data_IF_357841216256
#
_entry.id   IF_357841216256
#
_cell.length_a   1.000
_cell.length_b   1.000
_cell.length_c   1.000
_cell.angle_alpha   90.00
_cell.angle_beta   90.00
_cell.angle_gamma   90.00
#
_symmetry.space_group_name_H-M   'P 1'
#
loop_
_entity.id
_entity.type
_entity.pdbx_description
1 polymer ?
#
# COMPACT_ATOMS: atom_id res chain seq x y z
N UNK A 1 17.14 32.88 36.33
CA UNK A 1 16.21 31.86 36.94
C UNK A 1 15.18 31.14 35.22
N UNK A 2 14.62 32.31 35.18
CA UNK A 2 13.56 31.56 33.67
C UNK A 2 14.93 30.68 32.71
N UNK A 3 15.65 31.29 32.36
CA UNK A 3 15.87 30.26 31.55
C UNK A 3 16.50 29.29 31.68
N UNK A 4 17.09 28.91 32.91
CA UNK A 4 17.56 27.67 33.44
C UNK A 4 15.50 26.22 33.60
N UNK A 5 14.78 26.92 33.89
CA UNK A 5 13.62 26.23 34.14
C UNK A 5 13.23 26.13 32.44
N UNK A 6 13.34 26.76 31.43
CA UNK A 6 13.63 26.45 30.29
C UNK A 6 14.08 25.06 29.58
N UNK A 7 15.12 25.64 30.05
CA UNK A 7 16.55 24.45 29.87
C UNK A 7 16.35 23.30 29.67
N UNK A 8 15.84 23.08 31.14
CA UNK A 8 15.25 21.33 31.71
C UNK A 8 13.78 21.21 31.34
N UNK A 9 13.25 21.81 31.22
CA UNK A 9 11.80 21.41 30.65
C UNK A 9 12.04 20.99 29.24
N UNK A 10 13.16 21.60 28.10
CA UNK A 10 13.43 21.33 26.76
C UNK A 10 13.69 19.92 26.77
N UNK A 11 14.90 19.71 27.79
CA UNK A 11 15.83 18.77 28.40
C UNK A 11 14.61 17.45 28.76
N UNK A 12 13.92 17.41 29.39
CA UNK A 12 12.96 16.63 29.99
C UNK A 12 11.54 16.55 28.48
N UNK A 13 11.41 17.39 27.91
CA UNK A 13 10.42 17.17 27.03
C UNK A 13 11.12 16.25 25.43
N UNK A 14 12.66 16.35 25.15
CA UNK A 14 13.38 16.01 24.70
C UNK A 14 13.76 14.13 25.19
N UNK A 15 14.11 14.14 26.36
CA UNK A 15 13.86 13.15 26.63
C UNK A 15 12.73 11.81 26.43
N UNK A 16 11.62 12.53 27.21
CA UNK A 16 9.93 12.04 26.87
C UNK A 16 9.83 11.61 25.11
N UNK A 17 10.05 12.46 24.29
CA UNK A 17 10.39 12.03 23.14
C UNK A 17 11.18 11.01 22.28
N UNK A 18 12.17 11.01 23.10
CA UNK A 18 13.40 10.07 22.49
C UNK A 18 12.70 8.50 23.04
N UNK A 19 12.30 8.52 24.10
CA UNK A 19 11.32 7.47 25.04
C UNK A 19 10.23 6.97 23.91
N UNK A 20 9.18 7.79 23.22
CA UNK A 20 8.30 7.91 22.78
C UNK A 20 8.47 7.23 21.51
N UNK A 21 9.83 7.54 20.89
CA UNK A 21 10.36 7.06 19.34
C UNK A 21 10.55 5.60 19.85
N UNK A 22 11.49 5.69 20.76
CA UNK A 22 11.63 4.11 20.66
C UNK A 22 10.69 2.96 21.31
N UNK A 23 10.03 3.31 21.83
CA UNK A 23 8.71 2.56 21.99
C UNK A 23 7.97 2.30 20.85
N UNK A 24 7.62 3.36 20.26
CA UNK A 24 7.24 3.09 19.08
C UNK A 24 8.18 1.92 17.72
N UNK A 25 9.31 2.52 17.87
CA UNK A 25 10.24 1.56 16.91
C UNK A 25 10.24 -0.01 17.14
N UNK A 26 10.35 -0.53 18.53
CA UNK A 26 10.27 -1.72 18.92
C UNK A 26 9.20 -2.13 18.65
N UNK A 27 7.68 -1.72 18.54
CA UNK A 27 7.07 -2.14 18.34
C UNK A 27 6.59 -2.61 16.83
N UNK A 28 6.57 -1.78 15.74
CA UNK A 28 7.19 -1.56 14.50
C UNK A 28 8.18 -3.24 14.29
N UNK A 29 8.82 -3.11 14.87
CA UNK A 29 10.05 -4.06 14.98
C UNK A 29 9.77 -5.42 15.01
N UNK A 30 8.84 -5.82 16.66
CA UNK A 30 8.12 -6.59 16.78
C UNK A 30 6.55 -7.41 15.93
N UNK A 31 6.23 -6.47 15.25
CA UNK A 31 5.27 -6.66 14.31
C UNK A 31 5.94 -7.23 13.00
N UNK A 32 6.96 -6.37 12.74
CA UNK A 32 7.69 -6.91 11.44
C UNK A 32 8.16 -8.02 11.75
N UNK A 33 8.59 -8.64 12.86
CA UNK A 33 9.10 -10.00 12.88
C UNK A 33 7.85 -11.57 13.19
N UNK A 34 6.87 -10.65 13.60
CA UNK A 34 5.49 -11.30 13.68
C UNK A 34 5.19 -11.63 12.28
N UNK A 35 5.33 -10.66 11.72
CA UNK A 35 5.02 -10.95 9.87
C UNK A 35 5.89 -11.53 9.46
N UNK A 36 7.16 -11.50 9.67
CA UNK A 36 8.20 -12.54 9.12
C UNK A 36 8.40 -14.10 9.29
N UNK A 37 7.48 -14.38 10.41
CA UNK A 37 7.25 -15.73 10.61
C UNK A 37 6.02 -16.36 10.13
N UNK A 38 5.13 -15.32 9.75
CA UNK A 38 3.69 -15.87 9.18
C UNK A 38 3.93 -16.37 7.55
N UNK A 39 3.89 -17.16 7.34
CA UNK A 39 3.41 -17.58 5.90
C UNK A 39 3.02 -16.43 4.92
N UNK A 40 2.18 -15.46 5.31
CA UNK A 40 1.85 -13.99 4.79
C UNK A 40 2.71 -13.07 3.44
N UNK A 41 3.98 -13.89 4.21
CA UNK A 41 5.20 -12.99 3.41
C UNK A 41 5.21 -13.61 2.39
N UNK A 42 5.33 -14.95 2.29
CA UNK A 42 5.71 -15.52 1.11
C UNK A 42 4.33 -15.55 0.25
N UNK A 43 3.41 -15.22 0.41
CA UNK A 43 2.01 -15.27 -0.46
C UNK A 43 2.10 -13.62 -1.01
N UNK A 44 2.29 -12.43 -0.08
CA UNK A 44 2.39 -11.49 -0.14
C UNK A 44 3.26 -11.32 -1.67
N UNK A 45 4.74 -12.06 -1.26
CA UNK A 45 5.73 -11.66 -2.35
C UNK A 45 5.60 -12.39 -3.54
N UNK A 46 4.94 -13.41 -3.66
CA UNK A 46 4.56 -14.68 -4.68
C UNK A 46 3.27 -13.38 -5.48
N UNK A 47 2.41 -12.97 -4.36
CA UNK A 47 1.23 -12.31 -5.07
C UNK A 47 1.88 -11.03 -5.98
N UNK A 48 2.83 -10.10 -5.55
CA UNK A 48 3.10 -9.31 -6.15
C UNK A 48 4.16 -9.35 -7.37
N UNK A 49 4.90 -10.24 -7.04
CA UNK A 49 5.46 -10.78 -8.60
C UNK A 49 4.49 -11.19 -9.65
N UNK A 50 3.14 -11.43 -9.39
CA UNK A 50 2.30 -11.98 -10.58
C UNK A 50 2.32 -10.65 -11.67
N UNK A 51 2.37 -9.60 -10.76
CA UNK A 51 2.52 -8.48 -11.67
C UNK A 51 3.65 -7.93 -13.23
N UNK A 52 5.11 -8.46 -12.60
CA UNK A 52 6.00 -8.55 -13.59
C UNK A 52 5.70 -9.69 -14.87
N UNK A 53 5.67 -10.68 -14.02
CA UNK A 53 4.98 -12.03 -15.19
C UNK A 53 3.86 -12.09 -15.74
N UNK A 54 2.68 -10.75 -15.19
CA UNK A 54 1.65 -10.53 -16.45
C UNK A 54 1.98 -9.60 -17.76
N UNK A 55 3.24 -8.66 -17.11
CA UNK A 55 3.99 -7.70 -18.14
C UNK A 55 4.37 -8.20 -19.15
N UNK A 56 5.03 -9.60 -18.39
CA UNK A 56 5.98 -10.44 -19.56
C UNK A 56 4.82 -11.20 -20.48
N UNK A 57 4.18 -11.59 -20.06
CA UNK A 57 3.07 -12.55 -21.02
C UNK A 57 2.54 -11.49 -22.03
N UNK A 58 1.88 -10.28 -21.47
CA UNK A 58 1.68 -9.53 -22.68
C UNK A 58 2.61 -9.02 -23.14
N UNK A 59 3.66 -8.61 -22.91
CA UNK A 59 4.56 -8.16 -24.16
C UNK A 59 5.27 -9.38 -25.38
N UNK A 60 5.02 -10.94 -24.54
CA UNK A 60 5.20 -12.00 -25.49
C UNK A 60 4.53 -11.67 -26.44
N UNK A 61 2.97 -11.72 -26.29
CA UNK A 61 1.49 -11.77 -27.10
C UNK A 61 1.42 -10.94 -27.95
N UNK A 62 2.11 -9.62 -27.30
CA UNK A 62 2.26 -8.54 -28.40
C UNK A 62 3.45 -8.74 -29.66
N UNK A 63 4.51 -9.32 -28.76
CA UNK A 63 5.58 -9.45 -29.77
C UNK A 63 5.01 -10.31 -31.01
N UNK A 64 4.38 -11.43 -30.90
CA UNK A 64 3.78 -12.63 -31.91
C UNK A 64 2.71 -12.18 -32.38
N UNK A 65 1.88 -11.73 -31.69
CA UNK A 65 0.49 -10.92 -32.80
C UNK A 65 0.62 -10.14 -33.47
N UNK A 66 1.94 -8.82 -32.84
CA UNK A 66 1.60 -7.25 -33.45
C UNK A 66 3.33 -7.33 -33.88
N UNK A 67 4.20 -7.58 -34.39
CA UNK A 67 5.82 -7.84 -34.48
C UNK A 67 6.11 -6.24 -34.93
N UNK A 68 4.95 -4.92 -35.10
CA UNK A 68 5.39 -3.84 -35.94
C UNK A 68 5.04 -3.00 -34.97
N UNK A 69 4.79 -3.43 -33.42
CA UNK A 69 4.46 -2.67 -31.86
C UNK A 69 5.92 -2.68 -31.53
N UNK A 70 6.63 -1.74 -31.30
CA UNK A 70 7.81 -2.09 -30.65
C UNK A 70 7.45 -1.49 -29.28
N UNK A 71 7.54 -2.05 -28.39
CA UNK A 71 7.60 -1.41 -27.06
C UNK A 71 8.70 -0.94 -26.21
N UNK A 72 8.96 -0.04 -25.38
CA UNK A 72 9.86 0.47 -24.47
C UNK A 72 9.42 0.22 -23.00
N UNK A 73 10.67 -0.49 -22.44
CA UNK A 73 10.98 -0.31 -20.87
C UNK A 73 9.91 0.61 -20.24
N UNK A 74 9.49 1.89 -20.72
CA UNK A 74 8.99 3.03 -20.16
C UNK A 74 7.58 2.61 -20.64
N UNK A 75 7.05 2.24 -21.52
CA UNK A 75 5.77 1.74 -21.71
C UNK A 75 4.83 0.83 -20.60
N UNK A 76 5.95 -0.78 -20.55
CA UNK A 76 6.14 -1.71 -20.03
C UNK A 76 5.97 -0.77 -18.51
N UNK A 77 6.23 -0.23 -18.02
CA UNK A 77 6.33 0.49 -16.38
C UNK A 77 5.55 1.11 -16.57
N UNK A 78 5.23 2.34 -17.54
CA UNK A 78 3.49 3.02 -17.77
C UNK A 78 2.20 2.17 -17.47
N UNK A 79 2.27 1.12 -17.95
CA UNK A 79 1.02 -0.16 -17.95
C UNK A 79 1.22 -0.84 -17.03
N UNK A 80 2.35 -1.08 -16.70
CA UNK A 80 1.74 -1.90 -14.90
C UNK A 80 1.87 -1.21 -14.07
N UNK A 81 1.92 0.40 -14.11
CA UNK A 81 0.84 0.65 -13.31
C UNK A 81 -0.42 0.58 -12.74
N UNK A 82 -1.10 0.39 -14.01
CA UNK A 82 -2.74 0.14 -13.87
C UNK A 82 -3.11 -1.16 -13.15
N UNK A 83 -2.09 -2.02 -13.24
CA UNK A 83 -2.02 -3.81 -12.92
C UNK A 83 -1.69 -3.77 -11.28
N UNK A 84 -1.00 -2.96 -11.01
CA UNK A 84 -0.71 -2.94 -9.73
C UNK A 84 -1.31 -1.65 -8.66
N UNK A 85 -1.31 -0.89 -9.31
CA UNK A 85 -3.04 -0.07 -8.78
C UNK A 85 -4.15 -0.29 -8.62
N UNK A 86 -5.19 -0.87 -9.50
CA UNK A 86 -6.05 -1.00 -9.84
C UNK A 86 -6.56 -2.82 -9.72
N UNK A 87 -5.88 -3.63 -9.99
CA UNK A 87 -6.28 -4.82 -10.13
C UNK A 87 -5.12 -5.92 -8.85
N UNK A 88 -3.97 -6.08 -9.32
CA UNK A 88 -3.15 -7.28 -8.69
C UNK A 88 -2.84 -6.78 -6.96
N UNK A 89 -1.82 -5.83 -7.05
CA UNK A 89 -1.29 -5.26 -5.68
C UNK A 89 -2.47 -4.75 -4.55
N UNK A 90 -3.48 -4.15 -4.93
CA UNK A 90 -4.60 -3.50 -4.01
C UNK A 90 -5.08 -4.71 -3.35
N UNK A 91 -5.19 -6.21 -3.77
CA UNK A 91 -5.91 -6.78 -3.46
C UNK A 91 -4.82 -7.57 -1.78
N UNK A 92 -3.53 -7.76 -2.57
CA UNK A 92 -2.07 -8.40 -1.74
C UNK A 92 -2.23 -7.13 -0.74
N UNK A 93 -2.58 -6.09 -0.92
CA UNK A 93 -2.62 -4.82 0.47
C UNK A 93 -3.55 -5.06 1.14
N UNK A 94 -4.40 -5.06 0.57
CA UNK A 94 -5.92 -5.24 1.56
C UNK A 94 -5.90 -6.78 2.50
N UNK A 95 -5.06 -7.88 1.91
CA UNK A 95 -5.27 -9.11 2.38
C UNK A 95 -4.12 -8.99 3.76
N UNK A 96 -2.57 -7.96 2.95
CA UNK A 96 -1.83 -7.95 4.82
C UNK A 96 -2.65 -6.87 5.49
N UNK A 97 -3.54 -5.99 5.16
CA UNK A 97 -4.02 -5.35 6.04
C UNK A 97 -5.34 -5.58 6.86
N UNK A 98 -5.54 -6.65 6.34
CA UNK A 98 -6.66 -7.68 6.76
C UNK A 98 -5.92 -8.94 8.08
N UNK A 99 -4.55 -9.11 7.76
CA UNK A 99 -3.58 -9.92 8.39
C UNK A 99 -3.32 -9.41 9.91
N UNK A 100 -2.72 -8.32 9.33
CA UNK A 100 -2.14 -7.34 10.33
C UNK A 100 -3.09 -7.15 11.73
N UNK A 101 -4.58 -6.87 11.29
CA UNK A 101 -5.19 -5.88 12.24
C UNK A 101 -6.37 -6.64 12.70
N UNK A 102 -6.62 -8.11 12.15
CA UNK A 102 -7.52 -9.26 12.42
C UNK A 102 -6.92 -10.18 12.90
N UNK A 103 -5.50 -10.28 12.95
CA UNK A 103 -4.70 -11.59 13.44
C UNK A 103 -4.63 -11.84 15.42
N UNK A 104 -5.05 -10.19 15.83
CA UNK A 104 -4.69 -10.50 17.10
C UNK A 104 -6.05 -11.05 18.38
N UNK A 105 -7.64 -10.89 17.04
CA UNK A 105 -8.58 -11.16 17.40
C UNK A 105 -8.85 -12.87 16.95
N UNK A 106 -7.89 -13.22 15.70
CA UNK A 106 -8.41 -14.67 15.95
C UNK A 106 -7.52 -15.76 16.20
N UNK A 107 -6.11 -15.28 16.66
CA UNK A 107 -5.57 -15.98 17.53
C UNK A 107 -5.78 -15.40 19.19
N UNK A 108 -6.41 -14.44 19.58
CA UNK A 108 -7.21 -14.80 20.93
C UNK A 108 -5.47 -13.93 22.08
N UNK A 109 -5.03 -13.25 21.04
CA UNK A 109 -3.62 -12.76 21.77
C UNK A 109 -4.10 -11.10 22.39
N UNK A 110 -5.12 -10.63 22.07
CA UNK A 110 -5.55 -9.27 22.24
C UNK A 110 -5.73 -9.47 23.59
N UNK A 111 -5.84 -10.48 24.66
CA UNK A 111 -5.85 -10.05 25.95
C UNK A 111 -4.62 -10.26 26.74
N UNK A 112 -3.29 -10.72 25.72
CA UNK A 112 -2.33 -10.54 26.50
C UNK A 112 -1.48 -9.61 26.10
N UNK A 113 -2.13 -8.82 24.92
CA UNK A 113 -1.06 -7.68 24.82
C UNK A 113 -1.71 -6.37 25.21
N UNK A 114 -3.09 -6.32 25.95
CA UNK A 114 -3.27 -5.35 26.76
C UNK A 114 -3.07 -4.40 28.04
N UNK A 115 -2.93 -5.63 28.47
CA UNK A 115 -2.00 -5.48 30.43
C UNK A 115 -1.13 -4.80 30.13
N UNK A 116 -0.07 -4.83 29.33
CA UNK A 116 1.09 -3.94 28.52
C UNK A 116 0.26 -2.80 29.01
N UNK A 117 1.84 -1.47 29.54
CA UNK A 117 1.15 -0.31 29.83
C UNK A 117 1.44 0.65 28.91
N UNK A 118 0.89 0.25 27.43
CA UNK A 118 1.17 0.56 26.01
C UNK A 118 -0.31 1.51 25.43
N UNK A 119 -0.21 2.41 25.34
CA UNK A 119 -1.75 3.15 24.85
C UNK A 119 -2.19 2.62 23.61
N UNK A 120 -3.35 1.74 23.67
CA UNK A 120 -3.46 1.58 22.27
C UNK A 120 -3.74 1.94 21.01
N UNK A 121 -3.54 3.72 20.87
CA UNK A 121 -3.18 4.60 19.76
C UNK A 121 -2.05 4.48 19.53
N UNK A 122 -0.60 4.09 20.19
CA UNK A 122 0.36 3.86 19.88
C UNK A 122 0.97 2.33 19.07
N UNK A 123 -0.34 1.37 19.52
CA UNK A 123 -0.02 0.04 19.18
C UNK A 123 -0.93 0.03 17.32
N UNK A 124 -1.87 0.83 17.31
CA UNK A 124 -2.45 1.03 16.16
C UNK A 124 -1.89 1.49 15.02
N UNK A 125 -0.95 2.72 15.97
CA UNK A 125 0.17 3.57 14.92
C UNK A 125 1.22 2.28 14.33
N UNK A 126 1.69 1.85 15.53
CA UNK A 126 2.95 0.97 15.04
C UNK A 126 2.35 0.14 14.09
N UNK A 127 0.99 -0.13 13.72
CA UNK A 127 0.79 -1.27 12.87
C UNK A 127 0.61 -0.70 11.23
N UNK A 128 -0.02 0.08 11.97
CA UNK A 128 -0.29 1.13 10.35
C UNK A 128 1.10 1.91 9.55
N UNK A 129 2.44 2.17 10.22
CA UNK A 129 4.01 2.05 10.07
C UNK A 129 3.96 0.96 9.49
N UNK A 130 4.02 -0.33 10.64
CA UNK A 130 4.25 -1.53 9.62
C UNK A 130 3.93 -1.88 8.27
N UNK A 131 2.17 -1.67 8.35
CA UNK A 131 1.69 -1.91 7.06
C UNK A 131 2.44 -0.86 5.61
N UNK A 132 2.63 0.02 5.92
CA UNK A 132 3.00 1.06 5.38
C UNK A 132 4.28 0.64 4.68
N UNK A 133 5.10 0.68 5.75
CA UNK A 133 6.79 0.10 5.49
C UNK A 133 6.88 -1.10 4.47
N UNK A 134 5.68 -2.45 4.89
CA UNK A 134 5.59 -3.54 4.16
C UNK A 134 4.96 -3.30 2.83
N UNK A 135 4.14 -2.28 2.07
CA UNK A 135 2.93 -1.79 1.14
C UNK A 135 4.54 -1.57 0.29
N UNK A 136 5.38 -0.60 0.82
CA UNK A 136 6.58 0.33 0.00
C UNK A 136 7.60 -1.06 -0.29
N UNK A 137 7.41 -1.67 0.73
CA UNK A 137 8.40 -2.93 0.30
C UNK A 137 8.14 -4.00 -0.68
N UNK A 138 6.88 -4.03 -0.96
CA UNK A 138 6.23 -4.94 -2.02
C UNK A 138 6.29 -4.24 -3.19
N UNK A 139 6.08 -2.75 -3.31
CA UNK A 139 6.32 -2.11 -4.44
C UNK A 139 7.73 -2.18 -4.86
N UNK A 140 8.41 -2.26 -4.18
CA UNK A 140 9.97 -2.12 -4.39
C UNK A 140 10.07 -3.77 -5.33
N UNK A 141 9.89 -4.65 -4.81
CA UNK A 141 9.31 -6.23 -4.75
C UNK A 141 8.93 -6.05 -5.93
N UNK A 142 8.00 -5.47 -6.64
CA UNK A 142 7.37 -5.43 -8.28
C UNK A 142 7.97 -4.65 -8.71
N UNK A 143 8.38 -3.15 -8.64
CA UNK A 143 9.40 -2.52 -9.39
C UNK A 143 10.62 -3.27 -9.86
N UNK A 144 11.45 -3.89 -8.93
CA UNK A 144 12.65 -4.72 -9.37
C UNK A 144 12.38 -6.17 -9.91
N UNK A 145 11.43 -6.70 -9.96
CA UNK A 145 10.58 -7.84 -10.74
C UNK A 145 10.60 -7.26 -12.20
N UNK A 146 9.71 -6.43 -12.17
CA UNK A 146 9.29 -5.80 -13.76
C UNK A 146 10.85 -5.49 -14.42
N UNK A 147 11.78 -5.03 -14.07
CA UNK A 147 12.89 -4.48 -14.15
C UNK A 147 14.22 -6.12 -14.74
N UNK A 148 14.05 -6.67 -14.26
CA UNK A 148 14.36 -8.37 -14.25
C UNK A 148 13.85 -9.09 -15.30
N UNK A 149 12.37 -8.85 -15.28
CA UNK A 149 11.51 -9.98 -16.08
C UNK A 149 11.84 -9.13 -17.60
N UNK A 150 11.79 -7.50 -17.61
CA UNK A 150 12.26 -6.93 -19.08
C UNK A 150 13.52 -7.38 -19.27
N UNK A 151 14.76 -7.16 -18.63
CA UNK A 151 16.27 -7.60 -18.83
C UNK A 151 16.13 -9.11 -19.18
N UNK A 152 15.23 -10.42 -18.71
CA UNK A 152 15.25 -11.31 -19.71
C UNK A 152 14.56 -11.48 -20.86
N UNK A 153 13.61 -10.91 -21.05
CA UNK A 153 12.77 -10.38 -22.26
C UNK A 153 13.86 -9.68 -23.34
N UNK A 154 14.46 -8.53 -23.06
CA UNK A 154 15.76 -8.09 -23.48
C UNK A 154 17.07 -8.82 -24.30
N UNK A 155 17.12 -9.93 -23.16
CA UNK A 155 18.23 -11.09 -23.90
C UNK A 155 17.79 -12.12 -25.01
N UNK A 156 16.81 -12.03 -25.06
CA UNK A 156 15.66 -12.74 -26.56
C UNK A 156 15.50 -12.25 -27.38
N UNK A 157 14.91 -11.29 -27.44
CA UNK A 157 14.26 -10.19 -28.12
C UNK A 157 14.46 -8.70 -28.68
N UNK A 158 15.36 -8.20 -27.51
CA UNK A 158 15.69 -7.25 -27.78
C UNK A 158 14.65 -5.99 -27.29
N UNK A 159 14.45 -5.30 -26.14
CA UNK A 159 13.82 -4.34 -25.80
C UNK A 159 14.37 -2.67 -25.64
N UNK A 160 13.64 -1.91 -26.96
CA UNK A 160 14.02 -0.84 -27.00
C UNK A 160 14.40 0.22 -25.71
N UNK A 161 15.17 0.86 -25.19
CA UNK A 161 15.28 1.65 -23.68
C UNK A 161 15.61 1.17 -22.57
N UNK A 162 15.92 -0.32 -23.05
CA UNK A 162 16.25 -0.72 -21.55
C UNK A 162 17.49 -0.34 -21.03
N UNK A 163 17.38 0.46 -19.77
CA UNK A 163 18.09 0.71 -18.63
C UNK A 163 17.94 0.99 -17.49
N UNK A 164 18.63 1.30 -16.41
CA UNK A 164 18.69 1.01 -15.21
C UNK A 164 18.43 2.75 -14.78
N UNK A 165 18.43 3.62 -16.30
CA UNK A 165 17.96 4.97 -15.75
C UNK A 165 16.60 5.61 -15.95
N UNK A 166 16.09 4.49 -16.90
CA UNK A 166 14.66 4.32 -17.24
C UNK A 166 13.73 3.72 -15.98
N UNK A 167 14.20 3.17 -15.21
CA UNK A 167 13.92 2.11 -14.10
C UNK A 167 13.42 2.99 -13.16
N UNK A 168 14.89 4.02 -12.50
CA UNK A 168 14.86 4.80 -11.70
C UNK A 168 14.39 5.60 -11.62
N UNK A 169 13.92 6.45 -13.01
CA UNK A 169 12.97 7.75 -13.37
C UNK A 169 11.42 7.30 -13.12
N UNK A 170 11.10 6.01 -13.17
CA UNK A 170 9.91 5.34 -12.90
C UNK A 170 9.72 5.06 -10.90
N UNK A 171 10.64 4.68 -10.35
CA UNK A 171 11.07 4.74 -9.10
C UNK A 171 9.92 5.91 -8.11
N UNK A 172 9.48 6.65 -8.19
CA UNK A 172 9.45 8.00 -7.05
C UNK A 172 7.58 7.83 -7.85
N UNK A 173 7.44 7.35 -9.14
CA UNK A 173 5.81 7.17 -9.18
C UNK A 173 5.15 6.23 -8.69
N UNK A 174 5.78 4.98 -8.63
CA UNK A 174 5.76 3.82 -7.89
C UNK A 174 5.73 3.68 -6.16
N UNK A 175 6.71 4.87 -6.12
CA UNK A 175 6.94 4.83 -4.72
C UNK A 175 5.47 5.97 -3.75
N UNK A 176 5.15 6.78 -5.03
CA UNK A 176 3.90 7.82 -4.68
C UNK A 176 2.94 6.66 -5.09
N UNK A 177 2.49 5.78 -5.80
CA UNK A 177 1.55 5.32 -5.74
C UNK A 177 1.28 4.34 -4.45
N UNK A 178 2.52 3.69 -3.88
CA UNK A 178 2.07 3.06 -2.44
C UNK A 178 1.60 3.75 -1.80
N UNK A 179 1.56 5.00 -1.42
CA UNK A 179 1.61 5.84 -0.63
C UNK A 179 0.08 5.90 -0.51
N UNK A 180 -0.13 6.58 -1.78
CA UNK A 180 -1.80 6.51 -2.38
C UNK A 180 -2.89 5.16 -2.00
N UNK A 181 -2.05 4.45 -2.11
CA UNK A 181 -2.48 2.79 -1.90
C UNK A 181 -2.69 2.51 -0.53
N UNK A 182 -1.79 2.60 0.24
CA UNK A 182 -1.68 2.93 1.49
C UNK A 182 -3.18 4.03 2.73
N UNK A 183 -2.89 5.04 1.53
CA UNK A 183 -4.46 5.59 2.40
C UNK A 183 -5.83 4.91 2.34
N UNK A 184 -6.01 4.43 0.50
CA UNK A 184 -6.83 3.58 0.21
C UNK A 184 -7.45 2.60 0.51
N UNK A 185 -6.48 2.07 1.06
CA UNK A 185 -6.51 0.52 2.49
C UNK A 185 -6.77 0.63 3.71
N UNK A 186 -6.96 2.00 4.08
CA UNK A 186 -7.45 2.39 5.59
C UNK A 186 -8.87 1.63 5.21
N UNK A 187 -10.03 1.78 5.05
CA UNK A 187 -11.09 1.66 5.22
C UNK A 187 -11.39 0.04 4.87
N UNK A 188 -10.62 -0.68 4.87
CA UNK A 188 -10.57 -2.38 4.40
C UNK A 188 -9.70 -2.83 6.13
N UNK A 189 -8.99 -1.88 6.38
CA UNK A 189 -8.54 -2.33 8.21
C UNK A 189 -9.60 -2.16 8.67
N UNK A 190 -10.57 -0.98 9.18
CA UNK A 190 -11.69 -0.76 9.67
C UNK A 190 -12.58 -1.96 9.17
N UNK A 191 -13.02 -2.71 8.11
CA UNK A 191 -13.78 -3.56 7.97
C UNK A 191 -13.27 -5.35 8.54
N UNK A 192 -11.67 -5.09 7.90
CA UNK A 192 -10.99 -6.44 8.96
C UNK A 192 -11.15 -6.55 10.47
N UNK A 193 -11.50 -5.42 11.41
CA UNK A 193 -11.47 -5.04 12.80
C UNK A 193 -12.40 -5.07 13.18
N UNK A 194 -13.90 -4.84 12.79
CA UNK A 194 -15.00 -4.81 13.36
C UNK A 194 -15.55 -6.19 12.95
N UNK A 195 -15.02 -7.18 11.45
CA UNK A 195 -15.82 -8.41 11.15
C UNK A 195 -14.73 -9.55 11.77
N UNK A 196 -13.56 -8.71 12.42
CA UNK A 196 -12.45 -10.10 13.50
C UNK A 196 -11.93 -11.17 12.07
N UNK A 197 -11.86 -10.69 11.28
CA UNK A 197 -11.91 -11.65 10.40
C UNK A 197 -11.19 -11.46 8.66
N UNK A 198 -10.89 -12.11 8.26
CA UNK A 198 -9.61 -11.86 6.67
C UNK A 198 -10.95 -11.46 5.75
N UNK A 199 -12.04 -12.37 5.53
CA UNK A 199 -13.16 -12.64 4.38
C UNK A 199 -13.69 -11.82 3.81
N UNK A 200 -14.91 -10.81 5.17
CA UNK A 200 -15.22 -9.12 4.38
C UNK A 200 -14.34 -8.31 3.84
N UNK A 201 -13.05 -7.95 4.32
CA UNK A 201 -12.15 -7.04 3.73
C UNK A 201 -11.50 -7.11 2.08
N UNK A 202 -11.22 -8.91 1.95
CA UNK A 202 -11.49 -9.51 0.83
C UNK A 202 -12.03 -9.21 -0.32
N UNK A 203 -13.45 -9.82 -0.10
CA UNK A 203 -14.78 -9.53 -0.58
C UNK A 203 -15.24 -7.98 -1.27
N UNK A 204 -14.93 -7.16 -0.16
CA UNK A 204 -14.94 -5.72 -0.64
C UNK A 204 -13.48 -5.00 -0.92
N UNK A 205 -12.53 -5.86 -1.67
CA UNK A 205 -11.35 -5.21 -2.00
C UNK A 205 -11.78 -5.79 -3.94
N UNK A 206 -12.14 -6.88 -3.92
CA UNK A 206 -12.59 -7.66 -5.10
C UNK A 206 -14.03 -6.71 -5.54
N UNK A 207 -14.74 -6.59 -4.68
CA UNK A 207 -15.66 -5.27 -5.41
C UNK A 207 -14.89 -4.02 -6.16
N UNK A 208 -14.13 -3.76 -5.60
CA UNK A 208 -13.81 -2.75 -5.72
C UNK A 208 -12.62 -2.33 -6.93
N UNK A 209 -11.73 -3.68 -6.77
CA UNK A 209 -11.27 -3.88 -8.15
C UNK A 209 -11.98 -4.35 -9.45
N UNK A 210 -13.54 -4.72 -9.50
CA UNK A 210 -14.65 -4.98 -10.50
C UNK A 210 -14.45 -3.43 -10.42
N UNK A 211 -15.01 -2.95 -9.82
CA UNK A 211 -15.03 -1.01 -10.28
C UNK A 211 -14.21 -0.33 -10.88
N UNK A 212 -12.96 -0.31 -10.17
CA UNK A 212 -11.79 0.31 -10.83
C UNK A 212 -11.56 0.05 -12.09
N UNK A 213 -11.66 -1.51 -12.46
CA UNK A 213 -11.25 -2.29 -13.96
C UNK A 213 -12.65 -1.62 -15.14
N UNK A 214 -13.84 -1.62 -14.43
CA UNK A 214 -14.84 -0.74 -15.16
C UNK A 214 -14.73 0.83 -15.29
N UNK A 215 -13.98 1.63 -14.50
CA UNK A 215 -14.12 2.89 -14.32
C UNK A 215 -12.38 3.33 -14.98
N UNK A 216 -11.65 2.58 -15.27
CA UNK A 216 -10.23 2.94 -15.48
C UNK A 216 -10.02 3.32 -16.73
N UNK A 217 -11.05 3.95 -17.98
CA UNK A 217 -11.03 4.60 -19.20
C UNK A 217 -12.66 5.30 -19.38
N UNK A 218 -12.42 5.17 -18.24
CA UNK A 218 -13.86 6.62 -18.33
C UNK A 218 -13.89 7.83 -17.64
N UNK A 219 -13.95 8.97 -17.57
CA UNK A 219 -14.49 10.21 -16.97
C UNK A 219 -14.54 9.86 -15.56
N UNK A 220 -15.51 9.28 -15.27
CA UNK A 220 -16.11 9.06 -13.89
C UNK A 220 -15.11 8.54 -12.94
N UNK A 221 -13.93 7.50 -13.79
CA UNK A 221 -13.27 7.39 -12.65
C UNK A 221 -12.45 8.39 -11.81
N UNK A 222 -12.38 9.36 -12.38
CA UNK A 222 -11.69 10.33 -11.58
C UNK A 222 -12.72 11.05 -10.10
N UNK A 223 -13.54 10.22 -9.84
CA UNK A 223 -14.65 10.32 -9.00
C UNK A 223 -14.86 9.09 -7.90
N UNK A 224 -13.52 8.15 -8.29
CA UNK A 224 -14.07 6.77 -8.13
C UNK A 224 -12.32 6.93 -7.03
N UNK A 225 -12.52 6.69 -5.46
CA UNK A 225 -10.88 6.75 -5.11
C UNK A 225 -10.05 6.18 -5.64
N UNK A 226 -9.74 4.84 -5.51
CA UNK A 226 -9.24 3.83 -6.37
C UNK A 226 -8.91 4.24 -7.93
N UNK A 227 -9.74 4.34 -8.47
CA UNK A 227 -9.36 4.78 -10.09
C UNK A 227 -8.36 6.18 -10.11
N UNK A 228 -8.95 7.44 -9.18
CA UNK A 228 -8.61 8.69 -9.22
C UNK A 228 -6.88 8.79 -8.66
N UNK A 229 -6.72 7.67 -7.64
CA UNK A 229 -5.32 7.31 -7.31
C UNK A 229 -4.21 7.03 -8.53
N UNK A 230 -4.49 5.93 -9.18
CA UNK A 230 -4.13 5.57 -10.60
C UNK A 230 -4.19 6.83 -11.80
N UNK A 231 -4.89 7.43 -11.63
CA UNK A 231 -5.42 8.74 -12.44
C UNK A 231 -4.26 9.81 -12.14
N UNK A 232 -4.01 10.32 -10.45
CA UNK A 232 -3.35 11.19 -10.39
C UNK A 232 -1.59 10.74 -10.44
N UNK A 233 -1.52 8.97 -10.25
CA UNK A 233 0.35 8.99 -10.61
C UNK A 233 0.37 9.21 -12.14
N UNK A 234 -0.31 8.77 -13.15
CA UNK A 234 -0.78 8.55 -14.74
C UNK A 234 -0.89 9.88 -14.85
N UNK A 235 -0.61 11.16 -14.29
CA UNK A 235 -1.07 12.19 -14.84
C UNK A 235 -2.73 12.25 -15.44
N UNK A 236 -3.40 11.58 -15.37
CA UNK A 236 -4.66 11.63 -16.67
C UNK A 236 -5.68 12.09 -16.01
N UNK A 237 -5.50 12.52 -15.00
CA UNK A 237 -6.90 13.43 -13.93
C UNK A 237 -6.90 14.78 -15.10
N UNK A 238 -6.09 15.92 -15.09
CA UNK A 238 -6.12 16.53 -16.33
C UNK A 238 -7.48 16.09 -17.66
N UNK A 239 -7.30 14.87 -17.94
CA UNK A 239 -7.95 15.26 -19.16
C UNK A 239 -9.34 14.30 -18.95
N UNK A 240 -9.91 14.13 -17.77
CA UNK A 240 -10.76 13.65 -17.29
C UNK A 240 -11.94 14.87 -17.18
N UNK A 241 -12.26 15.95 -17.10
CA UNK A 241 -12.63 17.34 -17.31
C UNK A 241 -13.40 17.30 -15.89
N UNK A 242 -12.84 16.70 -15.03
CA UNK A 242 -13.55 16.98 -13.24
C UNK A 242 -11.92 17.54 -12.85
N UNK A 243 -12.06 18.81 -11.74
CA UNK A 243 -10.93 19.42 -10.82
C UNK A 243 -10.42 18.44 -10.53
N UNK A 244 -8.85 18.64 -10.66
CA UNK A 244 -7.52 17.56 -9.87
C UNK A 244 -8.13 17.58 -8.08
N UNK A 245 -8.35 19.22 -7.59
CA UNK A 245 -8.85 19.24 -6.51
C UNK A 245 -10.08 18.55 -6.14
N UNK A 246 -10.77 18.31 -6.89
CA UNK A 246 -11.87 16.96 -6.51
C UNK A 246 -11.83 15.73 -5.93
N UNK A 247 -10.66 15.30 -7.04
CA UNK A 247 -10.68 13.82 -6.91
C UNK A 247 -9.48 13.65 -5.65
N UNK A 248 -8.69 14.27 -5.24
CA UNK A 248 -7.67 14.55 -4.15
C UNK A 248 -8.33 14.61 -2.97
N UNK A 249 -9.96 15.43 -3.16
CA UNK A 249 -10.42 15.52 -1.60
C UNK A 249 -11.29 14.40 -1.22
N UNK A 250 -11.54 13.53 -2.39
CA UNK A 250 -12.27 12.03 -2.20
C UNK A 250 -11.33 11.00 -1.82
N UNK A 251 -10.02 11.51 -2.11
CA UNK A 251 -9.05 10.03 -1.71
C UNK A 251 -9.07 10.32 -0.27
N UNK A 252 -8.89 11.66 -0.10
CA UNK A 252 -7.88 12.11 1.35
C UNK A 252 -9.35 11.66 2.61
N UNK A 253 -10.72 12.19 1.92
CA UNK A 253 -11.75 11.89 2.62
C UNK A 253 -11.71 10.63 3.16
N UNK A 254 -12.21 9.71 1.90
CA UNK A 254 -12.39 8.27 2.07
C UNK A 254 -10.87 7.47 3.25
N UNK A 255 -9.78 8.09 2.71
CA UNK A 255 -9.05 7.81 3.74
C UNK A 255 -8.56 8.29 5.28
N UNK A 256 -9.17 9.50 5.39
CA UNK A 256 -9.62 10.11 6.54
C UNK A 256 -10.94 9.06 7.58
N UNK A 257 -12.18 9.03 6.98
CA UNK A 257 -12.95 8.16 7.58
C UNK A 257 -11.93 6.87 7.98
N UNK A 258 -11.59 6.09 6.86
CA UNK A 258 -10.88 4.62 7.38
C UNK A 258 -9.96 4.72 8.72
N UNK A 259 -9.18 5.46 8.67
CA UNK A 259 -8.37 5.96 10.08
C UNK A 259 -9.23 6.33 10.96
N UNK A 260 -10.25 7.32 11.14
CA UNK A 260 -11.15 7.97 12.39
C UNK A 260 -11.86 6.44 12.80
N UNK A 261 -12.84 5.65 11.72
CA UNK A 261 -13.30 4.49 12.22
C UNK A 261 -12.32 4.14 12.64
N UNK A 262 -11.63 3.30 12.05
CA UNK A 262 -10.85 2.74 12.87
C UNK A 262 -10.32 2.66 14.28
N UNK A 263 -9.22 4.01 14.56
CA UNK A 263 -9.03 4.62 15.56
C UNK A 263 -10.28 4.56 16.85
N UNK A 264 -11.36 5.06 16.65
CA UNK A 264 -12.49 5.16 17.41
C UNK A 264 -12.81 3.91 17.65
N UNK A 265 -13.43 2.85 16.80
CA UNK A 265 -13.83 1.41 16.86
C UNK A 265 -12.55 0.81 17.95
N UNK A 266 -11.81 0.96 17.91
CA UNK A 266 -10.14 0.37 18.99
C UNK A 266 -10.28 1.13 19.90
N UNK A 267 -10.96 1.93 20.33
CA UNK A 267 -10.53 2.72 21.99
C UNK A 267 -11.63 2.51 22.36
N UNK A 268 -12.67 2.03 21.46
CA UNK A 268 -14.30 0.99 22.11
C UNK A 268 -14.91 0.36 22.12
N UNK A 269 -13.62 -0.82 21.78
CA UNK A 269 -13.71 -2.19 22.04
C UNK A 269 -13.54 -2.61 23.39
N UNK A 270 -14.67 -3.15 23.98
CA UNK A 270 -14.25 -3.81 25.45
C UNK A 270 -13.80 -5.25 25.27
N UNK A 271 -13.17 -5.46 26.17
CA UNK A 271 -12.33 -6.66 25.97
C UNK A 271 -13.36 -7.66 27.29
N UNK A 272 -14.50 -8.21 26.71
CA UNK A 272 -15.06 -9.18 26.85
C UNK A 272 -14.24 -10.76 26.69
#
# INVERSE_FOLDING_TARGET
MLNLISCELLKLKRSKMVLEVAVLLNLISCELLKLKRSKMVLISVAGVLSTPLLMLIEALQTHFDKPEIIFTLSDIYSDSVLYIMLLVNIMIYVAIAAYLFSREYTESTLKTILPIPISRTKLLIGKFCTLLLWIVMLTLVTWAGIFIVCGLYDAVFTLEGYSLLVAIVWLPKFLFGSILMFLTVSPFVFVAMKTKGFVAPMIGSAVIVMGSAALSNQEWGALYPWTATYFLVQGKLQSTGYPTLLSVSIIILVSAVGFLMTFHHFKKEDLK
#
